data_IF_242969635314
#
_entry.id   IF_242969635314
#
_cell.length_a   1.000
_cell.length_b   1.000
_cell.length_c   1.000
_cell.angle_alpha   90.00
_cell.angle_beta   90.00
_cell.angle_gamma   90.00
#
_symmetry.space_group_name_H-M   'P 1'
#
loop_
_entity.id
_entity.type
_entity.pdbx_description
1 polymer ?
#
# COMPACT_ATOMS: atom_id res chain seq x y z
N UNK A 1 -64.94 22.45 7.43
CA UNK A 1 -63.73 22.54 8.34
C UNK A 1 -62.45 21.44 7.14
N UNK A 2 -61.56 22.53 7.07
CA UNK A 2 -60.64 21.66 6.09
C UNK A 2 -59.70 20.86 6.78
N UNK A 3 -59.40 19.63 6.24
CA UNK A 3 -58.11 18.93 6.92
C UNK A 3 -57.10 19.17 6.81
N UNK A 4 -56.26 20.13 7.18
CA UNK A 4 -54.71 20.24 6.88
C UNK A 4 -54.00 19.03 6.85
N UNK A 5 -53.65 18.45 5.86
CA UNK A 5 -53.02 17.09 5.35
C UNK A 5 -51.61 17.39 6.07
N UNK A 6 -51.42 16.39 7.20
CA UNK A 6 -50.21 16.05 8.15
C UNK A 6 -49.22 15.67 7.74
N UNK A 7 -48.41 16.29 7.99
CA UNK A 7 -46.94 16.08 6.87
C UNK A 7 -46.06 15.24 7.74
N UNK A 8 -45.92 14.05 6.80
CA UNK A 8 -45.48 12.90 7.78
C UNK A 8 -43.44 13.27 7.66
N UNK A 9 -42.92 13.71 8.71
CA UNK A 9 -41.65 14.23 8.36
C UNK A 9 -40.83 12.65 8.24
N UNK A 10 -39.95 12.24 7.43
CA UNK A 10 -39.20 11.52 7.21
C UNK A 10 -37.75 12.17 7.16
N UNK A 11 -36.79 12.10 8.34
CA UNK A 11 -35.71 12.21 8.37
C UNK A 11 -34.06 11.04 7.78
N UNK A 12 -33.77 10.96 7.33
CA UNK A 12 -32.99 9.90 7.52
C UNK A 12 -31.00 10.10 7.46
N UNK A 13 -30.66 9.10 7.76
CA UNK A 13 -29.25 9.60 8.54
C UNK A 13 -28.13 8.26 7.68
N UNK A 14 -26.83 8.80 7.15
CA UNK A 14 -26.26 7.66 6.99
C UNK A 14 -25.14 7.52 8.07
N UNK A 15 -24.93 6.87 8.81
CA UNK A 15 -23.59 6.55 9.39
C UNK A 15 -22.82 5.23 8.75
N UNK A 16 -21.46 5.66 8.61
CA UNK A 16 -20.18 4.77 8.01
C UNK A 16 -19.71 4.32 9.27
N UNK A 17 -19.63 2.77 9.59
CA UNK A 17 -18.74 2.65 10.80
C UNK A 17 -17.48 2.04 10.27
N UNK A 18 -16.33 2.65 10.97
CA UNK A 18 -14.99 2.12 10.26
C UNK A 18 -14.74 2.05 11.61
N UNK A 19 -14.68 0.55 12.05
CA UNK A 19 -14.07 -0.12 12.89
C UNK A 19 -13.52 -1.72 12.31
N UNK A 20 -12.46 -2.17 12.72
CA UNK A 20 -12.36 -3.46 12.43
C UNK A 20 -12.66 -4.33 12.77
N UNK A 21 -14.08 -4.38 13.45
CA UNK A 21 -15.00 -5.57 14.48
C UNK A 21 -16.27 -5.29 14.36
N UNK A 22 -17.19 -6.15 13.45
CA UNK A 22 -18.52 -6.12 13.83
C UNK A 22 -18.94 -7.98 14.60
N UNK A 23 -19.49 -7.41 15.49
CA UNK A 23 -20.50 -8.92 16.33
C UNK A 23 -21.72 -8.79 16.27
N UNK A 24 -21.79 -9.71 15.81
CA UNK A 24 -23.49 -10.16 15.56
C UNK A 24 -23.46 -11.09 16.74
N UNK A 25 -24.50 -11.01 17.34
CA UNK A 25 -25.35 -11.67 18.32
C UNK A 25 -26.26 -12.40 17.76
N UNK A 26 -25.72 -13.81 17.81
CA UNK A 26 -27.47 -14.47 17.65
C UNK A 26 -27.67 -15.46 18.65
N UNK A 27 -29.11 -15.30 18.74
CA UNK A 27 -29.40 -15.85 19.79
C UNK A 27 -30.69 -17.33 19.19
N UNK A 28 -30.27 -18.39 19.28
CA UNK A 28 -30.52 -19.24 19.13
C UNK A 28 -31.78 -19.31 20.04
N UNK A 29 -33.27 -18.82 19.35
CA UNK A 29 -34.35 -19.31 20.31
C UNK A 29 -35.26 -20.41 20.88
N UNK A 30 -34.31 -21.73 20.74
CA UNK A 30 -34.50 -23.19 21.02
C UNK A 30 -33.61 -23.11 22.60
N UNK A 31 -32.59 -22.57 22.26
CA UNK A 31 -31.28 -23.29 23.63
C UNK A 31 -30.77 -22.02 24.55
N UNK A 32 -31.40 -20.79 24.12
CA UNK A 32 -31.02 -19.48 24.53
C UNK A 32 -29.35 -19.12 24.77
N UNK A 33 -28.35 -19.96 23.66
CA UNK A 33 -27.19 -19.57 23.75
C UNK A 33 -26.89 -18.65 23.13
N UNK A 34 -25.82 -17.99 23.30
CA UNK A 34 -25.48 -16.50 22.60
C UNK A 34 -24.12 -16.96 21.98
N UNK A 35 -23.68 -16.79 21.07
CA UNK A 35 -22.69 -17.34 20.35
C UNK A 35 -22.16 -15.72 19.84
N UNK A 36 -20.36 -15.40 20.02
CA UNK A 36 -19.84 -14.68 19.25
C UNK A 36 -19.12 -14.62 18.07
N UNK A 37 -19.60 -14.61 16.46
CA UNK A 37 -18.68 -14.64 15.55
C UNK A 37 -18.08 -13.41 15.44
N UNK A 38 -16.70 -13.15 14.96
CA UNK A 38 -15.93 -12.23 14.61
C UNK A 38 -15.49 -12.22 13.09
N UNK A 39 -15.87 -11.26 12.52
CA UNK A 39 -15.85 -10.96 10.90
C UNK A 39 -14.77 -10.24 10.89
N UNK A 40 -14.04 -10.94 10.06
CA UNK A 40 -12.41 -10.78 9.75
C UNK A 40 -12.43 -9.86 8.20
N UNK A 41 -13.14 -9.51 7.92
CA UNK A 41 -13.66 -8.46 6.80
C UNK A 41 -14.14 -7.21 6.73
N UNK A 42 -13.47 -6.10 6.64
CA UNK A 42 -14.68 -5.25 6.13
C UNK A 42 -16.07 -5.19 5.67
N UNK A 43 -16.74 -5.01 6.48
CA UNK A 43 -18.52 -4.93 6.15
C UNK A 43 -18.49 -3.81 5.69
N UNK A 44 -19.02 -2.92 4.52
CA UNK A 44 -19.46 -1.82 4.17
C UNK A 44 -21.11 -2.14 4.31
N UNK A 45 -21.55 -1.81 5.29
CA UNK A 45 -23.29 -1.68 6.10
C UNK A 45 -23.84 -0.42 5.77
N UNK A 46 -24.80 -0.23 5.05
CA UNK A 46 -25.09 0.71 5.18
C UNK A 46 -26.68 0.55 6.43
N UNK A 47 -26.84 1.91 7.33
CA UNK A 47 -27.86 1.85 8.09
C UNK A 47 -29.06 2.63 7.84
N UNK A 48 -30.08 2.30 7.66
CA UNK A 48 -31.27 3.34 7.52
C UNK A 48 -32.03 3.58 8.71
N UNK A 49 -32.00 4.37 9.00
CA UNK A 49 -33.12 4.55 10.71
C UNK A 49 -34.18 5.44 9.77
N UNK A 50 -35.78 5.05 10.30
CA UNK A 50 -36.67 5.55 9.67
C UNK A 50 -37.62 5.79 11.07
N UNK A 51 -37.94 7.16 11.74
CA UNK A 51 -38.86 7.27 12.66
C UNK A 51 -39.92 8.02 12.52
N UNK A 52 -41.30 7.13 12.76
CA UNK A 52 -42.70 7.35 12.90
C UNK A 52 -42.79 7.81 14.36
N UNK A 53 -43.72 8.39 14.35
CA UNK A 53 -44.51 9.40 15.27
C UNK A 53 -45.63 10.20 14.62
N UNK A 54 -46.59 9.24 15.24
CA UNK A 54 -48.09 9.45 15.47
C UNK A 54 -48.62 10.09 17.06
N UNK A 55 -49.17 11.24 16.63
CA UNK A 55 -49.91 11.68 18.07
C UNK A 55 -50.77 11.32 18.73
N UNK A 56 -50.50 11.00 20.11
CA UNK A 56 -50.77 10.20 21.06
C UNK A 56 -50.50 8.98 21.21
N UNK A 57 -49.45 8.16 19.87
CA UNK A 57 -48.57 7.02 20.33
C UNK A 57 -47.43 7.22 21.01
N UNK A 58 -46.61 6.05 21.15
CA UNK A 58 -45.01 6.13 21.38
C UNK A 58 -44.50 5.92 19.84
N UNK A 59 -43.38 6.70 20.23
CA UNK A 59 -42.53 6.93 18.62
C UNK A 59 -41.63 5.26 18.63
N UNK A 60 -42.10 4.94 17.39
CA UNK A 60 -41.61 4.21 16.55
C UNK A 60 -40.12 4.16 15.85
N UNK A 61 -38.87 3.75 16.29
CA UNK A 61 -37.79 3.17 14.89
C UNK A 61 -37.80 2.60 14.13
N UNK A 62 -37.65 2.21 12.77
CA UNK A 62 -37.63 1.32 12.12
C UNK A 62 -36.02 1.02 11.51
N UNK A 63 -35.43 0.19 11.82
CA UNK A 63 -33.82 0.12 11.28
C UNK A 63 -33.53 -0.76 10.29
N UNK A 64 -33.14 -0.29 9.59
CA UNK A 64 -32.85 -1.10 8.28
C UNK A 64 -31.23 -1.35 7.85
N UNK A 65 -31.17 -2.69 7.98
CA UNK A 65 -29.58 -2.44 7.56
C UNK A 65 -29.18 -3.61 6.16
N UNK A 66 -28.36 -2.88 5.94
CA UNK A 66 -28.11 -3.57 3.89
C UNK A 66 -26.79 -3.61 4.18
N UNK A 67 -26.39 -5.16 3.81
CA UNK A 67 -25.37 -4.96 2.88
C UNK A 67 -24.60 -4.54 2.34
N UNK A 68 -23.96 -3.53 2.09
CA UNK A 68 -23.58 -2.70 0.80
C UNK A 68 -22.38 -3.86 0.14
N UNK A 69 -23.10 -4.12 -1.12
CA UNK A 69 -22.22 -4.45 -2.21
C UNK A 69 -21.24 -4.05 -2.48
N UNK A 70 -20.10 -3.86 -2.49
CA UNK A 70 -18.79 -2.62 -2.55
C UNK A 70 -18.57 -3.21 -4.35
N UNK A 71 -18.90 -2.48 -5.12
CA UNK A 71 -18.44 -3.07 -6.36
C UNK A 71 -17.07 -3.49 -6.22
N UNK A 72 -16.96 -4.52 -6.55
CA UNK A 72 -15.72 -5.01 -6.50
C UNK A 72 -14.54 -4.22 -7.10
N UNK A 73 -13.70 -3.28 -6.41
CA UNK A 73 -12.58 -2.52 -6.67
C UNK A 73 -11.88 -3.28 -8.03
N UNK A 74 -12.22 -3.25 -9.36
CA UNK A 74 -11.85 -3.72 -10.32
C UNK A 74 -10.54 -3.65 -10.45
N UNK A 75 -9.69 -5.49 -9.68
CA UNK A 75 -8.30 -5.49 -9.69
C UNK A 75 -7.65 -4.49 -10.63
N UNK A 76 -6.67 -3.74 -10.40
CA UNK A 76 -6.43 -2.93 -10.86
C UNK A 76 -6.03 -3.49 -12.42
N UNK A 77 -7.07 -2.62 -13.25
CA UNK A 77 -6.82 -3.65 -14.70
C UNK A 77 -5.12 -3.21 -14.90
N UNK A 78 -4.13 -4.28 -14.97
CA UNK A 78 -2.95 -4.72 -15.58
C UNK A 78 -3.28 -4.52 -16.81
N UNK A 79 -3.44 -3.47 -17.54
CA UNK A 79 -3.63 -3.15 -18.77
C UNK A 79 -1.93 -3.99 -19.29
N UNK A 80 -2.05 -5.29 -20.09
CA UNK A 80 -1.18 -5.92 -20.77
C UNK A 80 -0.59 -4.98 -21.34
N UNK A 81 0.20 -4.17 -21.35
CA UNK A 81 1.00 -3.33 -22.12
C UNK A 81 2.24 -3.49 -22.49
N UNK A 82 2.68 -3.90 -23.69
CA UNK A 82 3.48 -4.33 -24.52
C UNK A 82 4.98 -4.12 -24.50
N UNK A 83 5.67 -3.32 -22.64
CA UNK A 83 6.58 -3.10 -22.78
C UNK A 83 7.15 -4.24 -22.29
N UNK A 84 7.51 -5.40 -23.24
CA UNK A 84 8.44 -7.04 -23.50
C UNK A 84 9.68 -6.93 -22.50
N UNK A 85 10.13 -6.29 -21.74
CA UNK A 85 11.23 -6.62 -20.78
C UNK A 85 11.02 -6.28 -19.53
N UNK A 86 10.79 -7.04 -18.78
CA UNK A 86 10.74 -7.34 -17.34
C UNK A 86 11.62 -6.24 -16.91
N UNK A 87 11.68 -5.73 -15.85
CA UNK A 87 12.95 -4.91 -15.24
C UNK A 87 14.15 -5.52 -14.75
N UNK A 88 15.34 -5.05 -15.33
CA UNK A 88 16.62 -5.09 -14.63
C UNK A 88 16.63 -4.31 -13.11
N UNK A 89 16.44 -5.16 -12.07
CA UNK A 89 16.52 -4.94 -10.65
C UNK A 89 17.95 -4.96 -9.83
N UNK A 90 17.94 -4.40 -9.04
CA UNK A 90 19.26 -4.23 -8.18
C UNK A 90 18.79 -4.24 -6.54
N UNK A 91 19.80 -5.35 -5.71
CA UNK A 91 19.55 -5.33 -4.73
C UNK A 91 20.65 -5.55 -3.67
N UNK A 92 20.60 -4.14 -2.49
CA UNK A 92 21.41 -4.52 -1.75
C UNK A 92 21.05 -4.34 -0.44
N UNK A 93 21.69 -4.48 0.39
CA UNK A 93 21.68 -4.50 2.10
C UNK A 93 22.85 -3.76 2.47
N UNK A 94 23.11 -3.47 4.29
CA UNK A 94 23.98 -4.30 5.54
C UNK A 94 23.73 -5.46 5.72
N UNK A 95 24.95 -5.68 6.95
CA UNK A 95 24.47 -7.28 7.70
C UNK A 95 23.22 -7.23 8.09
N UNK A 96 22.51 -6.18 8.81
CA UNK A 96 21.31 -6.05 9.59
C UNK A 96 20.33 -6.76 8.40
N UNK A 97 19.76 -6.45 6.85
CA UNK A 97 19.03 -6.90 6.17
C UNK A 97 19.69 -8.21 5.19
N UNK A 98 20.73 -7.97 5.21
CA UNK A 98 21.45 -9.34 4.15
C UNK A 98 20.38 -10.67 4.14
N UNK A 99 19.93 -11.19 5.55
CA UNK A 99 18.84 -12.25 5.28
C UNK A 99 16.92 -11.98 4.39
N UNK A 100 16.58 -10.74 4.91
CA UNK A 100 16.06 -11.00 3.84
C UNK A 100 16.36 -10.31 2.20
N UNK A 101 17.11 -9.79 1.67
CA UNK A 101 17.40 -9.30 0.64
C UNK A 101 17.97 -10.93 0.06
N UNK A 102 18.81 -11.76 0.06
CA UNK A 102 18.76 -13.46 0.08
C UNK A 102 17.38 -13.90 -0.33
N UNK A 103 16.52 -13.72 0.83
CA UNK A 103 15.48 -14.55 0.51
C UNK A 103 14.62 -14.19 -0.74
N UNK A 104 14.61 -12.32 -0.63
CA UNK A 104 13.32 -11.75 -1.61
C UNK A 104 14.26 -11.60 -2.80
N UNK A 105 15.41 -11.80 -3.10
CA UNK A 105 16.09 -11.79 -4.33
C UNK A 105 16.15 -12.88 -5.10
N UNK A 106 15.99 -14.31 -4.29
CA UNK A 106 14.93 -15.48 -5.25
C UNK A 106 13.68 -15.21 -5.87
N UNK A 107 12.91 -14.80 -4.67
CA UNK A 107 11.75 -14.62 -5.68
C UNK A 107 11.56 -13.08 -7.16
N UNK A 108 12.40 -12.64 -6.95
CA UNK A 108 12.53 -11.45 -7.89
C UNK A 108 13.19 -12.30 -9.03
N UNK A 109 14.00 -12.91 -8.81
CA UNK A 109 14.64 -13.74 -10.16
C UNK A 109 13.71 -14.76 -10.72
N UNK A 110 13.06 -15.27 -9.71
CA UNK A 110 11.41 -16.23 -10.92
C UNK A 110 10.63 -15.08 -11.01
N UNK A 111 10.50 -13.91 -10.48
CA UNK A 111 9.37 -13.37 -10.81
C UNK A 111 9.03 -12.57 -12.68
N UNK A 112 8.44 -12.80 -13.11
CA UNK A 112 8.15 -13.08 -14.64
C UNK A 112 8.42 -11.39 -15.38
N UNK A 113 7.73 -10.20 -14.00
CA UNK A 113 8.41 -8.86 -14.44
C UNK A 113 9.40 -8.41 -14.35
N UNK A 114 10.52 -9.12 -13.99
CA UNK A 114 11.99 -9.14 -14.06
C UNK A 114 12.84 -9.79 -14.46
N UNK A 115 13.68 -8.71 -15.19
CA UNK A 115 14.38 -9.51 -16.49
C UNK A 115 16.04 -10.05 -15.82
N UNK A 116 16.54 -9.42 -14.93
CA UNK A 116 17.60 -9.88 -14.18
C UNK A 116 17.85 -8.98 -12.78
N UNK A 117 18.40 -9.72 -11.64
CA UNK A 117 18.54 -8.77 -10.68
C UNK A 117 19.99 -8.93 -10.19
N UNK A 118 20.79 -7.89 -10.04
CA UNK A 118 21.82 -7.18 -9.93
C UNK A 118 22.10 -6.70 -8.17
N UNK A 119 23.02 -8.04 -7.88
CA UNK A 119 23.32 -8.01 -6.00
C UNK A 119 24.73 -7.18 -6.32
N UNK A 120 24.21 -6.04 -5.42
CA UNK A 120 25.51 -5.10 -5.01
C UNK A 120 26.19 -5.46 -3.40
N UNK A 121 25.66 -6.70 -2.40
CA UNK A 121 25.57 -6.80 -1.52
C UNK A 121 25.65 -5.86 -0.37
N UNK A 122 25.56 -6.64 0.69
CA UNK A 122 26.14 -7.64 1.54
C UNK A 122 25.41 -8.69 1.37
N UNK A 123 26.21 -10.05 1.14
CA UNK A 123 25.86 -11.24 0.80
C UNK A 123 25.99 -11.90 2.30
N UNK A 124 26.68 -11.60 3.42
CA UNK A 124 26.53 -12.15 4.90
C UNK A 124 26.86 -11.00 5.82
N UNK A 125 26.42 -11.38 6.81
CA UNK A 125 26.12 -10.63 7.99
C UNK A 125 27.42 -10.33 8.92
N UNK A 126 28.12 -11.34 8.45
CA UNK A 126 29.19 -10.61 9.10
C UNK A 126 30.30 -9.66 8.45
N UNK A 127 29.96 -9.23 7.25
CA UNK A 127 30.29 -8.01 6.10
C UNK A 127 29.85 -6.67 7.07
N UNK A 128 30.93 -6.41 7.30
CA UNK A 128 30.70 -4.82 8.58
C UNK A 128 31.18 -3.38 7.02
N UNK A 129 30.33 -3.88 5.76
CA UNK A 129 30.54 -3.24 4.88
C UNK A 129 29.19 -1.86 5.29
N UNK A 130 29.37 -0.55 5.74
CA UNK A 130 28.12 0.49 6.02
C UNK A 130 27.27 0.66 4.68
N UNK A 131 25.93 0.89 5.31
CA UNK A 131 24.61 0.65 4.69
C UNK A 131 25.10 1.50 3.01
N UNK A 132 25.42 3.44 3.34
CA UNK A 132 25.50 3.84 2.03
C UNK A 132 26.38 3.81 0.98
N UNK A 133 27.05 2.18 1.56
CA UNK A 133 28.14 2.05 -0.27
C UNK A 133 27.40 0.97 -0.83
N UNK A 134 26.32 0.22 -0.48
CA UNK A 134 25.52 -0.73 -1.19
C UNK A 134 24.49 0.34 -2.06
N UNK A 135 24.15 1.20 -0.89
CA UNK A 135 22.88 1.81 -1.17
C UNK A 135 22.71 2.83 -2.43
N UNK A 136 24.42 3.54 -2.68
CA UNK A 136 24.95 4.42 -3.45
C UNK A 136 24.86 3.41 -4.85
N UNK A 137 25.51 2.22 -3.93
CA UNK A 137 26.15 1.56 -5.80
C UNK A 137 24.77 1.17 -6.45
N UNK A 138 24.03 0.68 -5.95
CA UNK A 138 22.60 0.68 -6.27
C UNK A 138 21.58 1.65 -7.35
N UNK A 139 21.91 2.50 -6.84
CA UNK A 139 20.87 3.81 -7.12
C UNK A 139 22.23 4.14 -8.35
N UNK A 140 23.35 4.11 -8.26
CA UNK A 140 23.98 4.59 -9.47
C UNK A 140 24.07 3.83 -10.47
N UNK A 141 23.61 2.67 -10.65
CA UNK A 141 23.27 1.40 -11.91
C UNK A 141 21.86 1.84 -12.19
N UNK A 142 20.81 2.42 -11.27
CA UNK A 142 20.15 2.93 -12.01
C UNK A 142 20.29 4.34 -12.81
N UNK A 143 21.20 5.40 -12.11
CA UNK A 143 21.28 6.43 -12.69
C UNK A 143 21.81 6.52 -14.29
N UNK A 144 23.25 5.19 -14.07
CA UNK A 144 23.79 4.78 -15.11
C UNK A 144 23.07 3.95 -16.38
N UNK A 145 21.62 4.08 -16.32
CA UNK A 145 20.99 3.00 -17.07
C UNK A 145 21.45 1.57 -16.99
N UNK A 146 22.12 0.93 -15.99
CA UNK A 146 22.36 -0.60 -15.94
C UNK A 146 21.36 -1.16 -15.20
N UNK A 147 20.44 -0.85 -14.34
CA UNK A 147 19.21 -0.91 -13.76
C UNK A 147 18.11 0.11 -13.89
N UNK A 148 17.06 -0.61 -13.59
CA UNK A 148 15.77 0.24 -13.91
C UNK A 148 15.11 0.58 -12.54
N UNK A 149 15.42 -0.74 -11.55
CA UNK A 149 15.01 0.10 -9.93
C UNK A 149 15.83 -0.35 -9.11
N UNK A 150 16.15 -0.38 -7.73
CA UNK A 150 16.76 -1.10 -6.73
C UNK A 150 15.82 -1.29 -5.38
N UNK A 151 15.47 -2.51 -4.87
CA UNK A 151 15.54 -3.03 -3.51
C UNK A 151 16.25 -2.81 -2.64
N UNK A 152 16.01 -2.11 -1.83
CA UNK A 152 17.04 -1.95 -0.45
C UNK A 152 16.86 -2.11 1.05
N UNK A 153 17.72 -3.28 1.38
CA UNK A 153 16.99 -3.53 3.12
C UNK A 153 18.42 -3.39 3.95
N UNK A 154 17.85 -2.79 5.18
CA UNK A 154 18.71 -2.74 6.22
C UNK A 154 17.97 -3.15 7.78
N UNK A 155 18.16 -2.59 8.69
CA UNK A 155 17.86 -2.88 9.84
C UNK A 155 16.38 -2.24 9.94
N UNK A 156 16.49 -1.18 9.45
CA UNK A 156 15.11 -0.13 9.27
C UNK A 156 14.27 0.43 7.71
N UNK A 157 15.09 0.10 6.67
CA UNK A 157 15.24 0.82 5.67
C UNK A 157 15.40 1.71 5.44
N UNK A 158 15.72 3.07 6.63
CA UNK A 158 15.72 4.75 6.80
C UNK A 158 17.24 4.81 6.14
N UNK A 159 18.41 4.31 6.42
CA UNK A 159 19.46 4.59 6.16
C UNK A 159 19.39 4.28 4.75
N UNK A 160 19.08 3.34 3.65
CA UNK A 160 19.46 3.02 2.51
C UNK A 160 18.68 4.18 1.88
N UNK A 161 17.51 4.46 1.97
CA UNK A 161 16.80 5.46 1.40
C UNK A 161 17.54 6.62 1.67
N UNK A 162 17.98 7.04 2.87
CA UNK A 162 18.52 8.64 2.71
C UNK A 162 19.82 8.34 2.33
N UNK A 163 20.71 7.23 1.60
CA UNK A 163 21.93 7.17 0.97
C UNK A 163 21.50 7.20 -0.51
N UNK A 164 20.30 6.87 -0.90
CA UNK A 164 20.03 6.44 -2.26
C UNK A 164 19.60 7.91 -2.86
N UNK A 165 19.03 8.54 -1.94
CA UNK A 165 18.15 9.70 -2.07
C UNK A 165 19.51 10.78 -2.50
N UNK A 166 20.55 10.62 -2.20
CA UNK A 166 22.05 11.63 -2.12
C UNK A 166 22.66 11.42 -3.38
N UNK A 167 21.91 10.27 -4.38
CA UNK A 167 22.50 10.21 -5.77
C UNK A 167 21.44 10.94 -6.51
N UNK A 168 22.37 11.86 -7.74
CA UNK A 168 21.51 13.02 -8.15
C UNK A 168 20.05 12.09 -9.54
N UNK A 169 19.22 12.27 -8.95
CA UNK A 169 17.72 11.74 -9.74
C UNK A 169 17.38 10.57 -9.23
N UNK A 170 18.06 10.40 -8.27
CA UNK A 170 17.21 8.70 -7.89
C UNK A 170 16.25 9.59 -6.38
N UNK A 171 14.99 8.77 -6.58
CA UNK A 171 13.94 8.85 -5.67
C UNK A 171 14.15 7.42 -4.87
N UNK A 172 14.30 7.46 -3.65
CA UNK A 172 14.13 6.35 -2.39
C UNK A 172 13.12 6.76 -1.11
N UNK A 173 12.70 5.21 -1.05
CA UNK A 173 11.67 5.31 -0.23
C UNK A 173 11.69 3.93 0.85
N UNK A 174 11.17 4.68 1.93
CA UNK A 174 10.87 3.11 2.86
C UNK A 174 9.39 2.96 2.91
N UNK A 175 9.04 1.59 2.67
CA UNK A 175 7.66 1.41 3.05
C UNK A 175 7.27 0.10 2.86
N UNK A 176 6.21 0.16 3.94
CA UNK A 176 5.94 -0.85 4.69
C UNK A 176 4.44 -1.61 4.70
N UNK A 177 4.32 -1.06 3.58
CA UNK A 177 2.72 -1.33 3.85
C UNK A 177 2.13 -1.11 2.38
N UNK A 178 1.51 -1.86 1.96
CA UNK A 178 0.96 -1.79 0.44
C UNK A 178 0.39 -0.58 -0.70
N UNK A 179 -0.17 -0.04 0.38
CA UNK A 179 -0.47 1.64 -0.53
C UNK A 179 1.02 2.35 -0.74
N UNK A 180 1.70 2.43 0.41
CA UNK A 180 2.67 3.46 0.57
C UNK A 180 4.00 2.33 -0.69
N UNK A 181 3.60 1.34 -0.78
CA UNK A 181 4.43 0.60 -2.03
C UNK A 181 3.89 0.99 -3.51
N UNK A 182 2.49 1.34 -3.29
CA UNK A 182 1.62 1.57 -4.78
C UNK A 182 2.10 3.08 -4.92
N UNK A 183 2.19 3.73 -4.03
CA UNK A 183 2.17 5.85 -4.00
C UNK A 183 3.40 5.27 -4.46
N UNK A 184 4.80 5.18 -3.87
CA UNK A 184 6.16 4.97 -4.17
C UNK A 184 6.24 5.17 -5.70
N UNK A 185 5.74 4.08 -6.61
CA UNK A 185 5.75 4.28 -8.02
C UNK A 185 4.65 5.33 -8.60
N UNK A 186 3.60 5.10 -8.25
CA UNK A 186 2.34 5.86 -9.26
C UNK A 186 2.45 7.40 -8.67
N UNK A 187 2.72 7.72 -7.25
CA UNK A 187 2.88 9.33 -7.13
C UNK A 187 3.83 9.65 -6.92
N UNK A 188 5.51 9.33 -6.91
CA UNK A 188 6.99 9.51 -6.87
C UNK A 188 7.50 9.10 -7.57
N UNK A 189 6.68 8.09 -8.59
CA UNK A 189 8.30 7.72 -9.20
C UNK A 189 9.66 7.20 -8.70
N UNK A 190 9.58 6.26 -7.51
CA UNK A 190 10.74 5.93 -6.12
C UNK A 190 11.30 4.90 -7.68
N UNK A 191 12.44 5.17 -8.10
CA UNK A 191 13.07 4.27 -8.47
C UNK A 191 13.87 2.70 -7.26
N UNK A 192 13.34 3.71 -6.00
CA UNK A 192 14.46 2.72 -4.88
C UNK A 192 12.88 2.58 -4.06
N UNK A 193 12.83 1.33 -3.76
CA UNK A 193 12.10 0.21 -2.65
C UNK A 193 12.86 0.34 -1.80
N UNK A 194 12.76 0.70 -0.11
CA UNK A 194 13.71 0.54 1.09
C UNK A 194 12.65 -0.44 2.30
N UNK A 195 13.20 -1.56 2.64
CA UNK A 195 12.46 -1.86 3.65
C UNK A 195 13.71 -2.37 4.90
N UNK A 196 13.14 -2.46 5.98
CA UNK A 196 14.27 -2.91 6.85
C UNK A 196 13.48 -4.31 7.79
N UNK A 197 14.20 -4.84 7.70
CA UNK A 197 14.55 -6.11 8.34
C UNK A 197 14.18 -6.41 9.79
N UNK A 198 14.45 -5.78 10.72
CA UNK A 198 13.90 -5.35 12.03
C UNK A 198 12.48 -4.80 12.47
N UNK A 199 12.10 -4.50 11.47
CA UNK A 199 10.38 -3.38 11.57
C UNK A 199 9.68 -4.33 10.80
N UNK A 200 9.49 -5.33 9.48
CA UNK A 200 8.43 -6.24 8.86
C UNK A 200 8.70 -7.59 8.65
N UNK A 201 8.08 -8.02 9.25
CA UNK A 201 8.03 -9.77 8.46
C UNK A 201 8.39 -10.22 7.69
N UNK A 202 8.71 -10.98 7.12
CA UNK A 202 9.29 -11.88 6.16
C UNK A 202 8.01 -11.75 4.89
N UNK A 203 6.99 -12.51 5.07
CA UNK A 203 6.36 -12.68 4.24
C UNK A 203 5.43 -11.47 3.83
N UNK A 204 5.05 -10.66 3.99
CA UNK A 204 4.84 -9.06 4.22
C UNK A 204 5.73 -8.16 2.99
N UNK A 205 7.29 -8.43 3.23
CA UNK A 205 8.38 -7.56 3.03
C UNK A 205 7.77 -8.58 1.30
N UNK A 206 8.44 -9.82 1.51
CA UNK A 206 7.94 -10.47 -0.10
C UNK A 206 6.44 -10.44 -1.13
N UNK A 207 5.76 -10.06 -0.16
CA UNK A 207 4.54 -9.43 -0.96
C UNK A 207 4.70 -8.46 -1.52
N UNK A 208 4.96 -7.72 -0.75
CA UNK A 208 5.36 -5.78 -0.96
C UNK A 208 6.44 -6.11 -2.53
N UNK A 209 7.62 -6.07 -2.05
CA UNK A 209 8.51 -6.40 -3.25
C UNK A 209 7.93 -7.04 -4.49
N UNK A 210 6.85 -8.15 -4.67
CA UNK A 210 6.06 -8.28 -5.79
C UNK A 210 4.89 -7.21 -6.22
N UNK A 211 4.73 -6.97 -5.02
CA UNK A 211 3.18 -5.85 -5.86
C UNK A 211 4.21 -4.33 -6.24
N UNK A 212 5.49 -3.71 -5.70
CA UNK A 212 6.03 -2.74 -6.04
C UNK A 212 6.65 -3.17 -7.75
N UNK A 213 6.92 -4.53 -8.17
CA UNK A 213 7.21 -4.81 -9.56
C UNK A 213 6.21 -4.03 -10.63
N UNK A 214 4.86 -5.08 -9.72
CA UNK A 214 3.76 -4.75 -10.59
C UNK A 214 3.23 -3.06 -10.96
N UNK A 215 3.79 -2.41 -10.52
CA UNK A 215 3.40 -0.94 -10.97
C UNK A 215 4.39 -0.38 -11.92
N UNK A 216 3.90 0.74 -12.49
CA UNK A 216 4.16 1.44 -13.69
C UNK A 216 3.59 3.04 -13.31
N UNK A 217 5.00 3.59 -13.35
CA UNK A 217 4.37 5.62 -13.46
C UNK A 217 4.11 5.48 -14.64
N UNK A 218 3.05 6.59 -14.61
CA UNK A 218 2.67 7.67 -16.04
C UNK A 218 2.90 9.04 -15.93
N UNK A 219 3.98 9.06 -16.57
CA UNK A 219 5.14 10.30 -16.83
C UNK A 219 3.96 11.66 -17.17
N UNK A 220 2.88 11.56 -17.60
CA UNK A 220 1.73 12.33 -17.88
C UNK A 220 0.80 12.79 -17.10
N UNK A 221 0.86 12.08 -15.95
CA UNK A 221 0.29 12.39 -14.74
C UNK A 221 0.40 13.74 -13.67
N UNK A 222 -0.70 14.17 -13.27
CA UNK A 222 -0.83 15.32 -12.67
C UNK A 222 0.26 14.63 -11.07
N UNK A 223 0.99 13.61 -10.89
CA UNK A 223 2.26 13.63 -10.20
C UNK A 223 3.06 13.86 -10.83
N UNK A 224 3.66 13.72 -12.68
CA UNK A 224 4.92 13.70 -12.51
C UNK A 224 5.43 15.39 -12.54
N UNK A 225 4.39 16.36 -12.32
CA UNK A 225 4.28 17.66 -12.14
C UNK A 225 5.01 18.02 -11.30
N UNK A 226 4.74 17.24 -9.90
CA UNK A 226 5.02 17.46 -8.73
C UNK A 226 6.89 16.86 -8.43
N UNK A 227 6.80 15.61 -9.15
CA UNK A 227 7.90 14.96 -9.60
C UNK A 227 8.86 15.88 -9.81
N UNK A 228 8.70 16.82 -10.75
CA UNK A 228 9.12 17.30 -11.82
C UNK A 228 9.65 18.81 -10.78
N UNK A 229 8.96 18.83 -9.36
CA UNK A 229 9.65 19.95 -8.82
C UNK A 229 10.17 19.77 -8.00
N UNK A 230 10.60 18.56 -7.41
CA UNK A 230 11.57 17.43 -6.67
C UNK A 230 12.86 18.10 -8.05
N UNK A 231 13.12 17.26 -8.92
CA UNK A 231 13.74 17.33 -9.75
C UNK A 231 14.85 18.72 -10.06
N UNK A 232 13.88 19.92 -9.94
CA UNK A 232 13.82 21.39 -10.29
C UNK A 232 14.51 21.63 -8.97
N UNK A 233 14.04 21.67 -7.42
CA UNK A 233 15.06 22.05 -6.31
C UNK A 233 16.66 20.81 -6.45
N UNK A 234 16.60 19.53 -7.24
CA UNK A 234 17.91 19.00 -7.50
C UNK A 234 18.83 19.86 -8.36
N UNK A 235 17.90 20.10 -9.35
CA UNK A 235 19.42 20.81 -10.10
C UNK A 235 19.37 22.49 -9.89
N UNK A 236 18.29 23.69 -9.60
CA UNK A 236 18.91 24.67 -9.03
C UNK A 236 20.08 24.68 -7.37
N UNK A 237 19.95 23.36 -6.33
CA UNK A 237 20.98 23.46 -5.41
C UNK A 237 22.30 22.74 -5.81
N UNK A 238 22.73 21.74 -6.23
CA UNK A 238 23.06 20.46 -6.82
C UNK A 238 23.92 20.63 -8.00
N UNK A 239 23.37 20.91 -9.17
CA UNK A 239 24.00 20.96 -10.12
C UNK A 239 24.64 22.21 -10.90
#
# INVERSE_FOLDING_TARGET
>A
MSSVPRKKIKSSAVFKISSQSLYVKRTDHNTNEVREVNVQEPLDITVRATTVTEPGKHKTTHIHVEKTEVPKAKPPVVEENTATTGYDTTMGADNAGCGYKNKIKADLEAHPGVSKVIDVGVNDASDSTAYPHPAVDAAKLIKSGEADRALLICGTGLGVAISANKVPGIRAVTAHDSFSVERAVLSNDAQVLCMGERVIGIELARRLAKEWVGYRFDPKSASAEKVEAIMEHERKNYA
#
